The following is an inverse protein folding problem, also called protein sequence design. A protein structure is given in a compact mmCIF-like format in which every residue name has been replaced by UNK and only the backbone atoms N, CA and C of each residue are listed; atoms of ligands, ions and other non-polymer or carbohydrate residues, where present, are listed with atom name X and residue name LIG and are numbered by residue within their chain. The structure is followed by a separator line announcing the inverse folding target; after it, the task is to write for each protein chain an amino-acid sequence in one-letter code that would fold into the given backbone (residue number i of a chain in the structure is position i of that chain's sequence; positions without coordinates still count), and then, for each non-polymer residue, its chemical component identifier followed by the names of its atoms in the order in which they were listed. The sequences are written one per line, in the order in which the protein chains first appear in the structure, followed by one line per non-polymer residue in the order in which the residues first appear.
data_IF_530015297466
#
_entry.id   IF_530015297466
#
_cell.length_a   1.000
_cell.length_b   1.000
_cell.length_c   1.000
_cell.angle_alpha   90.00
_cell.angle_beta   90.00
_cell.angle_gamma   90.00
#
_symmetry.space_group_name_H-M   'P 1'
#
loop_
_entity.id
_entity.type
_entity.pdbx_description
1 polymer ?
#
# COMPACT_ATOMS: atom_id res chain seq x y z
N UNK A 1 -15.01 -19.22 12.03
CA UNK A 1 -15.86 -18.52 13.16
C UNK A 1 -14.53 -17.31 12.96
N UNK A 2 -14.58 -15.96 13.21
CA UNK A 2 -13.78 -14.64 13.31
C UNK A 2 -14.06 -14.33 15.02
N UNK A 3 -12.78 -14.19 15.34
CA UNK A 3 -12.20 -13.91 16.51
C UNK A 3 -12.21 -12.43 16.55
N UNK A 4 -12.33 -11.69 17.32
CA UNK A 4 -11.65 -9.99 17.90
C UNK A 4 -11.61 -9.69 19.20
N UNK A 5 -10.24 -9.63 18.80
CA UNK A 5 -10.00 -8.26 20.01
C UNK A 5 -9.29 -7.14 19.79
N UNK A 6 -10.34 -6.35 21.08
CA UNK A 6 -9.98 -5.12 21.18
C UNK A 6 -8.84 -4.26 22.37
N UNK A 7 -8.03 -3.42 21.60
CA UNK A 7 -6.88 -2.75 22.63
C UNK A 7 -7.71 -2.18 23.39
N UNK A 8 -7.36 -2.33 24.86
CA UNK A 8 -7.88 -2.17 26.14
C UNK A 8 -9.06 -2.00 26.57
N UNK A 9 -9.47 -3.39 26.08
CA UNK A 9 -10.82 -3.97 26.58
C UNK A 9 -10.16 -5.71 26.39
N UNK A 10 -9.96 -6.60 25.44
CA UNK A 10 -9.90 -7.56 25.27
C UNK A 10 -8.15 -7.94 25.57
N UNK A 11 -7.74 -7.01 25.74
CA UNK A 11 -6.11 -7.15 25.13
C UNK A 11 -5.24 -6.18 25.56
N UNK A 12 -4.17 -5.77 26.21
CA UNK A 12 -3.25 -4.97 26.73
C UNK A 12 -2.37 -4.18 25.76
N UNK A 13 -1.70 -5.49 24.30
CA UNK A 13 -1.23 -4.69 23.68
C UNK A 13 -1.40 -5.60 22.59
N UNK A 14 -1.02 -5.40 21.51
CA UNK A 14 -1.35 -5.86 19.67
C UNK A 14 -0.61 -7.12 19.94
N UNK A 15 0.87 -7.39 20.41
CA UNK A 15 1.79 -8.00 20.60
C UNK A 15 1.52 -8.93 21.57
N UNK A 16 0.35 -8.85 22.48
CA UNK A 16 0.08 -9.69 23.44
C UNK A 16 -0.81 -10.61 22.80
N UNK A 17 -2.12 -9.72 22.29
CA UNK A 17 -2.98 -10.30 21.63
C UNK A 17 -2.91 -11.46 20.39
N UNK A 18 -1.36 -11.16 19.70
CA UNK A 18 -0.88 -11.84 18.42
C UNK A 18 -0.58 -13.05 18.80
N UNK A 19 0.44 -13.22 20.18
CA UNK A 19 1.13 -14.09 20.66
C UNK A 19 0.17 -15.18 21.19
N UNK A 20 -1.21 -14.82 21.61
CA UNK A 20 -2.06 -15.85 22.01
C UNK A 20 -2.71 -16.26 21.23
N UNK A 21 -2.94 -15.58 19.98
CA UNK A 21 -3.78 -15.58 18.96
C UNK A 21 -3.15 -16.81 17.97
N UNK A 22 -1.58 -16.72 17.87
CA UNK A 22 -0.97 -18.01 17.46
C UNK A 22 -0.98 -19.60 17.37
N UNK A 23 -1.84 -19.45 19.41
CA UNK A 23 -1.91 -20.51 19.80
C UNK A 23 -3.03 -20.80 19.81
N UNK A 24 -3.55 -20.54 18.66
CA UNK A 24 -5.34 -20.69 18.44
C UNK A 24 -5.31 -21.53 17.22
N UNK A 25 -4.07 -21.68 16.28
CA UNK A 25 -4.20 -22.22 15.39
C UNK A 25 -5.22 -21.49 13.78
N UNK A 26 -4.66 -19.93 13.80
CA UNK A 26 -5.32 -19.36 12.98
C UNK A 26 -5.09 -19.50 11.43
N UNK A 27 -5.95 -19.66 10.39
CA UNK A 27 -5.45 -19.85 9.00
C UNK A 27 -4.62 -18.24 8.10
N UNK A 28 -5.99 -17.17 9.20
CA UNK A 28 -5.75 -15.49 8.71
C UNK A 28 -5.86 -15.28 9.90
N UNK A 29 -4.58 -14.11 9.90
CA UNK A 29 -4.82 -12.91 11.06
C UNK A 29 -4.71 -11.82 10.58
N UNK A 30 -5.51 -10.54 10.87
CA UNK A 30 -5.13 -9.52 10.81
C UNK A 30 -4.33 -8.48 12.02
N UNK A 31 -3.96 -7.87 12.29
CA UNK A 31 -3.39 -6.73 12.77
C UNK A 31 -3.70 -5.37 12.27
N UNK A 32 -4.62 -5.02 13.37
CA UNK A 32 -5.39 -3.47 12.72
C UNK A 32 -4.27 -2.62 12.95
N UNK A 33 -2.99 -2.74 13.19
CA UNK A 33 -2.14 -1.68 13.13
C UNK A 33 -0.72 -1.97 13.64
N UNK A 34 0.41 -2.00 12.69
CA UNK A 34 1.75 -2.06 13.24
C UNK A 34 2.35 -1.29 13.35
N UNK A 35 2.89 -0.71 14.61
CA UNK A 35 3.79 0.68 14.95
C UNK A 35 4.95 0.25 15.75
N UNK A 36 4.58 -0.99 16.37
CA UNK A 36 6.19 -1.01 17.15
C UNK A 36 6.54 -2.19 16.55
N UNK A 37 8.26 -2.42 17.39
CA UNK A 37 8.82 -3.61 16.73
C UNK A 37 8.42 -4.85 17.16
N UNK A 38 7.73 -5.01 18.61
CA UNK A 38 7.38 -6.46 19.26
C UNK A 38 5.96 -6.81 18.06
N UNK A 39 5.16 -5.97 17.78
CA UNK A 39 4.04 -6.55 16.95
C UNK A 39 4.30 -6.77 15.53
N UNK A 40 5.50 -5.93 14.96
CA UNK A 40 5.89 -6.23 13.20
C UNK A 40 6.70 -7.41 13.67
N UNK A 41 7.61 -7.64 14.56
CA UNK A 41 8.56 -8.94 14.80
C UNK A 41 7.75 -10.01 14.94
N UNK A 42 6.38 -10.13 15.63
CA UNK A 42 5.47 -11.09 15.74
C UNK A 42 4.83 -11.28 14.44
N UNK A 43 3.83 -10.46 13.31
CA UNK A 43 3.75 -10.52 12.38
C UNK A 43 4.38 -11.01 11.54
N UNK A 44 5.36 -11.01 10.98
CA UNK A 44 6.51 -11.69 10.28
C UNK A 44 7.07 -13.10 10.41
N UNK A 45 7.16 -13.01 11.91
CA UNK A 45 7.30 -14.44 12.60
C UNK A 45 6.11 -15.70 11.66
N UNK A 46 4.68 -15.01 12.38
CA UNK A 46 3.26 -15.74 11.81
C UNK A 46 3.72 -16.07 10.39
N UNK A 47 3.78 -15.04 9.77
CA UNK A 47 3.71 -15.20 8.40
C UNK A 47 4.70 -16.44 7.99
N UNK A 48 6.00 -16.22 8.48
CA UNK A 48 6.95 -17.28 8.24
C UNK A 48 6.67 -18.80 8.62
N UNK A 49 5.73 -18.72 9.77
CA UNK A 49 5.28 -19.96 10.64
C UNK A 49 4.27 -20.56 9.64
N UNK A 50 3.84 -19.92 8.47
CA UNK A 50 2.20 -20.36 7.61
C UNK A 50 1.33 -19.58 7.58
N UNK A 51 1.04 -18.75 8.90
CA UNK A 51 -0.02 -18.30 8.66
C UNK A 51 -0.03 -16.71 7.52
N UNK A 52 -1.41 -16.63 6.92
CA UNK A 52 -1.64 -15.53 5.89
C UNK A 52 -1.90 -14.19 7.04
N UNK A 53 -0.76 -13.10 7.14
CA UNK A 53 -1.18 -12.31 7.83
C UNK A 53 -1.24 -10.96 7.19
N UNK A 54 -2.32 -9.96 7.55
CA UNK A 54 -2.92 -9.03 7.16
C UNK A 54 -2.49 -7.73 7.97
N UNK A 55 -1.69 -6.80 7.78
CA UNK A 55 -1.19 -5.99 8.68
C UNK A 55 -1.94 -4.34 7.87
N UNK A 56 -1.53 -3.55 8.83
CA UNK A 56 -1.88 -1.73 8.35
C UNK A 56 -1.03 -0.82 8.79
N UNK A 57 0.02 0.33 7.95
CA UNK A 57 1.14 1.16 8.24
C UNK A 57 0.13 2.17 7.62
N UNK A 58 1.22 3.18 7.99
CA UNK A 58 0.47 4.76 7.28
C UNK A 58 1.68 4.86 6.36
N UNK A 59 1.57 4.73 5.54
CA UNK A 59 2.55 5.04 4.49
C UNK A 59 2.03 5.44 3.14
N UNK A 60 2.97 6.43 2.29
CA UNK A 60 2.45 6.77 1.24
C UNK A 60 2.24 5.90 -0.14
N UNK A 61 3.69 4.53 0.06
CA UNK A 61 3.97 3.77 -0.87
C UNK A 61 4.60 2.48 -0.76
N UNK A 62 4.20 1.67 -1.88
CA UNK A 62 4.74 0.14 -1.44
C UNK A 62 6.35 0.25 -0.82
N UNK A 63 7.25 0.99 -1.29
CA UNK A 63 8.67 1.11 -1.09
C UNK A 63 8.82 2.04 0.16
N UNK A 64 8.49 2.65 0.65
CA UNK A 64 8.13 3.35 2.13
C UNK A 64 7.52 2.22 2.90
N UNK A 65 6.75 1.43 2.65
CA UNK A 65 5.83 0.07 3.39
C UNK A 65 7.13 -0.77 3.88
N UNK A 66 7.98 -1.02 3.06
CA UNK A 66 9.27 -2.19 3.32
C UNK A 66 10.06 -1.38 4.26
N UNK A 67 10.01 -0.25 3.89
CA UNK A 67 11.33 0.67 4.36
C UNK A 67 11.22 0.77 6.03
N UNK A 68 9.56 1.51 6.12
CA UNK A 68 8.88 1.39 7.89
C UNK A 68 9.42 0.17 8.19
N UNK A 69 8.91 -0.62 7.64
CA UNK A 69 8.69 -2.05 8.39
C UNK A 69 10.29 -2.35 8.72
N UNK A 70 11.16 -1.84 8.26
CA UNK A 70 12.60 -2.14 8.36
C UNK A 70 13.47 -1.54 9.68
N UNK A 71 12.96 -0.32 9.06
CA UNK A 71 13.21 0.51 10.00
C UNK A 71 13.20 0.60 11.63
N UNK A 72 12.01 -0.10 11.90
CA UNK A 72 11.46 -0.28 13.39
C UNK A 72 13.06 -0.94 13.92
N UNK A 73 13.64 -1.51 13.36
CA UNK A 73 14.69 -2.77 13.79
C UNK A 73 15.55 -1.93 14.31
N UNK A 74 17.03 -2.73 14.83
CA UNK A 74 17.60 -1.71 14.99
C UNK A 74 18.47 -2.64 13.84
N UNK A 75 20.00 -1.63 13.94
CA UNK A 75 20.81 -1.80 12.48
C UNK A 75 21.50 -3.17 12.55
N UNK A 76 21.95 -3.65 13.54
CA UNK A 76 22.32 -5.32 13.63
C UNK A 76 21.12 -6.21 13.08
N UNK A 77 19.98 -6.19 13.17
CA UNK A 77 19.16 -7.00 13.02
C UNK A 77 18.12 -6.39 11.05
N UNK A 78 18.36 -5.63 10.61
CA UNK A 78 17.79 -5.10 9.59
C UNK A 78 18.46 -6.12 8.20
N UNK A 79 19.46 -6.28 8.38
CA UNK A 79 19.74 -7.33 6.56
C UNK A 79 18.94 -8.78 7.44
N UNK A 80 19.06 -9.15 8.79
CA UNK A 80 17.93 -10.64 9.22
C UNK A 80 16.76 -9.97 8.76
N UNK A 81 15.83 -9.10 8.65
CA UNK A 81 14.54 -8.48 8.57
C UNK A 81 14.47 -8.42 7.26
N UNK A 82 15.37 -8.12 6.61
CA UNK A 82 15.34 -7.79 4.95
C UNK A 82 15.16 -9.25 4.39
N UNK A 83 15.62 -10.26 4.42
CA UNK A 83 15.71 -11.92 4.25
C UNK A 83 14.47 -12.11 4.80
N UNK A 84 13.79 -12.35 5.58
CA UNK A 84 12.63 -12.36 6.34
C UNK A 84 11.54 -12.02 5.36
N UNK A 85 11.56 -10.55 5.49
CA UNK A 85 10.30 -9.85 4.75
C UNK A 85 10.64 -9.92 3.08
N UNK A 86 11.61 -10.27 2.36
CA UNK A 86 11.67 -10.49 1.25
C UNK A 86 11.34 -11.84 0.55
N UNK A 87 10.88 -13.07 1.75
CA UNK A 87 10.19 -14.73 1.69
C UNK A 87 8.81 -14.40 2.33
N UNK A 88 8.73 -13.81 3.21
CA UNK A 88 7.31 -13.70 3.62
C UNK A 88 6.12 -12.57 3.20
N UNK A 89 6.96 -12.10 2.52
CA UNK A 89 5.60 -10.46 2.32
C UNK A 89 5.17 -11.19 0.73
N UNK A 90 4.09 -10.75 0.60
CA UNK A 90 3.19 -11.15 -0.49
C UNK A 90 2.75 -10.07 -1.60
N UNK A 91 1.86 -8.85 -1.18
CA UNK A 91 1.57 -7.86 -1.48
C UNK A 91 1.74 -6.72 -0.59
N UNK A 92 1.76 -5.44 -1.02
CA UNK A 92 1.77 -4.05 -0.37
C UNK A 92 0.44 -3.60 -1.31
N UNK A 93 -0.37 -3.08 -0.89
CA UNK A 93 -1.54 -2.05 -1.33
C UNK A 93 -1.63 -0.74 -0.31
N UNK A 94 -0.61 0.67 -0.91
CA UNK A 94 -0.57 1.63 -0.67
C UNK A 94 -2.04 2.52 -1.08
N UNK A 95 -2.59 3.32 -0.34
CA UNK A 95 -4.38 4.00 -0.67
C UNK A 95 -4.17 5.12 -0.66
N UNK A 96 -4.23 5.90 -0.85
CA UNK A 96 -4.98 7.70 -0.59
C UNK A 96 -6.69 7.63 -1.33
N UNK A 97 -7.44 8.68 -0.73
CA UNK A 97 -8.82 9.05 -0.62
C UNK A 97 -8.53 10.26 -1.52
N UNK A 98 -9.31 10.51 -3.35
CA UNK A 98 -8.71 12.02 -3.88
C UNK A 98 -10.55 12.39 -3.58
N UNK A 99 -10.75 13.47 -3.63
CA UNK A 99 -11.92 14.20 -4.39
C UNK A 99 -12.21 14.24 -5.49
N UNK A 100 -13.85 13.61 -5.93
CA UNK A 100 -14.51 13.09 -7.33
C UNK A 100 -14.28 14.84 -7.73
N UNK A 101 -14.52 15.18 -8.88
CA UNK A 101 -14.52 16.52 -9.26
C UNK A 101 -16.07 16.56 -9.26
N UNK A 102 -17.06 15.89 -9.38
CA UNK A 102 -18.47 16.34 -9.64
C UNK A 102 -19.23 15.24 -8.85
N UNK A 103 -18.87 14.77 -7.40
CA UNK A 103 -20.12 13.84 -6.89
C UNK A 103 -21.71 13.61 -7.31
N UNK A 104 -22.26 13.08 -7.23
CA UNK A 104 -23.81 13.14 -7.26
C UNK A 104 -24.19 13.14 -6.38
N UNK A 105 -25.25 13.50 -5.99
CA UNK A 105 -26.11 13.39 -5.01
C UNK A 105 -26.15 12.30 -4.49
N UNK A 106 -25.95 12.25 -2.61
CA UNK A 106 -25.91 10.67 -2.24
C UNK A 106 -24.87 9.54 -3.12
N UNK A 107 -23.69 10.27 -3.62
CA UNK A 107 -22.56 9.21 -3.88
C UNK A 107 -21.64 9.74 -2.81
N UNK A 108 -20.32 8.89 -2.54
CA UNK A 108 -19.44 9.28 -1.51
C UNK A 108 -18.64 10.35 -2.51
N UNK A 109 -18.46 11.38 -1.97
CA UNK A 109 -17.36 12.92 -2.54
C UNK A 109 -16.09 12.32 -2.92
N UNK A 110 -15.44 11.09 -2.82
CA UNK A 110 -14.14 10.43 -3.02
C UNK A 110 -14.17 9.48 -3.51
N UNK A 111 -12.96 9.30 -4.52
CA UNK A 111 -12.44 7.80 -5.14
C UNK A 111 -11.08 7.55 -4.62
N UNK A 112 -10.84 6.09 -4.57
CA UNK A 112 -9.76 5.46 -3.95
C UNK A 112 -9.03 5.33 -5.08
N UNK A 113 -7.54 6.08 -5.00
CA UNK A 113 -6.49 5.67 -5.67
C UNK A 113 -5.64 4.99 -5.02
N UNK A 114 -4.99 3.87 -6.01
CA UNK A 114 -3.71 3.21 -4.77
C UNK A 114 -3.18 2.69 -5.72
N UNK A 115 -1.88 2.45 -5.11
CA UNK A 115 -0.27 1.69 -5.42
C UNK A 115 -0.49 0.16 -5.07
N UNK A 116 -0.73 -0.84 -6.14
CA UNK A 116 -0.32 -2.40 -6.00
C UNK A 116 1.10 -2.39 -6.24
N UNK A 117 1.61 -3.06 -5.19
CA UNK A 117 3.16 -4.43 -5.20
C UNK A 117 2.51 -5.09 -4.85
N UNK A 118 2.78 -6.41 -6.11
CA UNK A 118 3.02 -8.09 -5.53
C UNK A 118 4.59 -8.59 -5.76
N UNK A 119 4.95 -9.30 -4.91
CA UNK A 119 6.07 -9.72 -4.92
C UNK A 119 6.01 -10.90 -5.65
N UNK A 120 7.59 -10.27 -6.71
CA UNK A 120 8.14 -11.16 -7.89
C UNK A 120 9.54 -11.12 -7.14
N UNK A 121 10.42 -12.70 -7.81
CA UNK A 121 11.35 -12.75 -7.43
C UNK A 121 12.70 -11.70 -7.54
N UNK A 122 12.26 -10.37 -8.29
CA UNK A 122 12.79 -9.50 -8.92
C UNK A 122 12.80 -8.62 -7.43
N UNK A 123 11.52 -8.30 -6.84
CA UNK A 123 11.16 -7.60 -5.62
C UNK A 123 11.54 -8.21 -4.72
N UNK A 124 11.66 -9.36 -4.39
CA UNK A 124 12.38 -9.97 -3.78
C UNK A 124 13.99 -9.71 -3.37
N UNK A 125 14.67 -10.25 -4.71
CA UNK A 125 15.47 -9.26 -4.34
C UNK A 125 16.06 -7.92 -4.31
N UNK A 126 15.20 -7.19 -4.62
CA UNK A 126 15.31 -5.20 -4.29
C UNK A 126 15.04 -6.03 -2.81
N UNK A 127 14.21 -6.07 -2.21
CA UNK A 127 14.35 -5.99 -0.74
C UNK A 127 15.71 -6.49 -0.08
N UNK A 128 15.83 -7.55 -0.51
CA UNK A 128 16.77 -8.58 0.45
C UNK A 128 18.50 -7.52 0.13
N UNK A 129 18.23 -6.88 -1.15
CA UNK A 129 19.74 -6.20 -1.18
C UNK A 129 19.95 -4.61 -0.48
N UNK A 130 18.73 -4.24 0.13
CA UNK A 130 17.92 -3.17 0.24
C UNK A 130 18.03 -1.51 -0.76
N UNK A 131 17.65 -2.33 -2.19
CA UNK A 131 17.59 -1.37 -3.19
C UNK A 131 15.93 -0.81 -3.42
N UNK A 132 15.33 -0.53 -2.19
CA UNK A 132 14.00 -0.33 -2.08
C UNK A 132 13.37 0.60 -3.11
N UNK A 133 14.29 1.82 -3.42
CA UNK A 133 14.20 2.83 -4.22
C UNK A 133 14.08 2.64 -5.86
N UNK A 134 14.60 1.21 -6.46
CA UNK A 134 13.96 0.76 -7.42
C UNK A 134 12.95 -0.49 -7.57
N UNK A 135 12.18 -0.24 -6.36
CA UNK A 135 10.53 -1.25 -6.76
C UNK A 135 9.78 -0.26 -7.27
N UNK A 136 9.65 1.03 -7.12
CA UNK A 136 8.59 1.61 -8.12
C UNK A 136 8.87 1.68 -9.76
N UNK A 137 10.22 0.99 -10.08
CA UNK A 137 10.44 0.67 -11.47
C UNK A 137 10.04 -0.55 -12.00
N UNK A 138 10.03 -1.38 -10.57
CA UNK A 138 9.50 -3.03 -10.85
C UNK A 138 7.96 -2.76 -10.93
N UNK A 139 7.16 -2.33 -10.11
CA UNK A 139 6.02 -2.14 -10.24
C UNK A 139 5.08 -1.60 -11.61
N UNK A 140 6.15 -0.17 -12.32
CA UNK A 140 5.96 0.17 -13.16
C UNK A 140 5.80 -0.69 -14.57
N UNK A 141 6.83 -1.78 -14.24
CA UNK A 141 6.47 -2.82 -15.13
C UNK A 141 5.92 -3.81 -15.48
N UNK A 142 5.31 -4.09 -13.73
CA UNK A 142 4.89 -4.84 -13.38
C UNK A 142 3.11 -4.88 -14.03
N UNK A 143 2.56 -4.64 -14.80
CA UNK A 143 1.32 -4.45 -15.05
C UNK A 143 0.33 -5.96 -15.61
N UNK A 144 0.96 -6.51 -16.43
CA UNK A 144 0.73 -7.99 -16.38
C UNK A 144 0.61 -8.36 -15.48
N UNK A 145 1.07 -8.72 -14.27
CA UNK A 145 1.11 -9.29 -12.78
C UNK A 145 -0.13 -8.62 -12.00
N UNK A 146 -0.93 -7.50 -12.41
CA UNK A 146 -1.89 -6.73 -11.55
C UNK A 146 -0.89 -5.79 -10.79
N UNK A 147 0.28 -5.51 -10.91
CA UNK A 147 0.48 -3.85 -10.33
C UNK A 147 0.53 -2.91 -11.14
N UNK A 148 0.38 -2.11 -10.25
CA UNK A 148 -0.13 -0.10 -10.89
C UNK A 148 0.56 0.88 -10.15
N UNK A 149 0.97 1.93 -10.76
CA UNK A 149 1.91 2.74 -9.96
C UNK A 149 0.65 3.74 -9.25
N UNK A 150 0.66 4.60 -7.93
CA UNK A 150 -0.18 5.64 -7.93
C UNK A 150 -0.41 6.37 -9.07
N UNK A 151 0.74 7.03 -9.21
CA UNK A 151 0.61 8.33 -11.16
C UNK A 151 -0.51 7.22 -12.05
N UNK A 152 -0.37 6.22 -12.49
CA UNK A 152 -0.97 5.72 -13.56
C UNK A 152 -2.45 5.76 -12.96
N UNK A 153 -2.85 5.34 -11.55
CA UNK A 153 -4.14 5.29 -11.23
C UNK A 153 -4.49 6.74 -11.39
N UNK A 154 -4.19 7.57 -10.71
CA UNK A 154 -4.78 9.28 -10.68
C UNK A 154 -4.43 9.93 -12.18
N UNK A 155 -3.66 9.54 -13.00
CA UNK A 155 -3.53 9.75 -14.25
C UNK A 155 -4.79 9.50 -15.24
N UNK A 156 -5.29 8.19 -14.93
CA UNK A 156 -6.50 7.69 -15.09
C UNK A 156 -7.52 7.83 -14.60
N UNK A 157 -8.12 8.28 -13.74
CA UNK A 157 -8.69 9.10 -13.25
C UNK A 157 -9.25 10.51 -13.74
N UNK A 158 -7.87 10.85 -13.26
CA UNK A 158 -7.99 12.40 -14.41
C UNK A 158 -8.68 12.18 -15.82
N UNK A 159 -8.37 11.54 -16.59
CA UNK A 159 -8.36 11.00 -18.05
C UNK A 159 -10.24 10.67 -17.88
N UNK A 160 -10.34 9.87 -16.94
CA UNK A 160 -12.02 9.64 -17.25
C UNK A 160 -12.87 10.90 -16.59
N UNK A 161 -12.63 11.67 -16.62
CA UNK A 161 -12.83 13.44 -15.57
C UNK A 161 -13.45 13.02 -14.13
N UNK A 162 -12.70 11.96 -13.48
CA UNK A 162 -13.73 11.49 -12.02
C UNK A 162 -12.53 12.23 -11.25
N UNK A 163 -11.37 12.83 -11.34
CA UNK A 163 -10.93 13.97 -10.68
C UNK A 163 -10.54 15.21 -11.33
N UNK A 164 -10.04 15.87 -10.95
CA UNK A 164 -9.52 17.41 -10.80
C UNK A 164 -7.74 17.04 -10.83
N UNK A 165 -7.63 18.00 -11.69
CA UNK A 165 -5.62 17.74 -12.07
C UNK A 165 -5.18 18.45 -10.67
N UNK A 166 -5.57 19.22 -9.68
CA UNK A 166 -5.27 19.84 -8.73
C UNK A 166 -5.19 18.70 -7.21
N UNK A 167 -6.33 17.99 -7.50
CA UNK A 167 -6.44 16.78 -6.59
C UNK A 167 -5.91 15.61 -6.88
N UNK A 168 -5.79 15.54 -8.52
CA UNK A 168 -4.52 14.71 -8.56
C UNK A 168 -3.32 14.54 -8.22
N UNK A 169 -2.56 16.23 -8.77
CA UNK A 169 -0.90 16.34 -8.39
C UNK A 169 -1.12 16.72 -6.25
N UNK A 170 -1.78 16.94 -5.57
CA UNK A 170 -1.62 17.08 -4.54
C UNK A 170 -1.75 15.57 -3.88
N UNK A 171 -1.63 14.32 -4.28
CA UNK A 171 -1.96 13.16 -4.05
C UNK A 171 -0.55 12.66 -4.68
N UNK A 172 -0.01 12.76 -5.50
CA UNK A 172 1.08 12.16 -5.79
C UNK A 172 2.63 12.92 -5.35
N UNK A 173 3.53 11.64 -5.29
CA UNK A 173 4.91 11.94 -4.24
C UNK A 173 6.13 11.98 -6.12
N UNK A 174 5.32 12.16 -7.21
CA UNK A 174 6.08 12.46 -8.61
C UNK A 174 5.59 13.19 -9.14
N UNK A 175 5.64 14.48 -9.21
CA UNK A 175 4.45 15.04 -10.24
C UNK A 175 4.98 15.21 -11.31
N UNK A 176 6.23 15.03 -11.59
CA UNK A 176 6.63 14.94 -13.12
C UNK A 176 6.53 13.80 -14.10
N UNK A 177 6.30 12.22 -13.02
CA UNK A 177 5.71 11.53 -14.06
C UNK A 177 4.41 11.56 -13.90
N UNK A 178 3.58 11.98 -12.94
CA UNK A 178 2.19 12.20 -13.34
C UNK A 178 1.98 13.12 -14.45
N UNK A 179 2.34 14.40 -14.63
CA UNK A 179 2.24 15.57 -15.54
C UNK A 179 2.47 14.57 -17.09
N UNK A 180 3.79 13.76 -17.27
CA UNK A 180 3.81 13.30 -18.43
C UNK A 180 3.08 12.06 -18.54
N UNK A 181 2.38 11.57 -17.54
CA UNK A 181 1.19 10.18 -18.12
C UNK A 181 -0.32 11.22 -18.49
N UNK A 182 -0.38 12.28 -18.03
CA UNK A 182 -1.40 13.34 -18.29
C UNK A 182 -1.16 13.56 -19.93
N UNK A 183 -0.14 14.10 -20.24
CA UNK A 183 0.29 14.84 -21.17
C UNK A 183 0.40 14.02 -22.43
N UNK A 184 0.57 12.81 -22.56
CA UNK A 184 0.61 11.60 -23.54
C UNK A 184 -0.82 11.44 -23.86
N UNK A 185 -1.74 12.03 -23.37
CA UNK A 185 -3.15 11.52 -23.98
C UNK A 185 -3.44 13.31 -24.65
N UNK A 186 -4.45 12.69 -25.68
CA UNK A 186 -5.42 13.80 -26.00
C UNK A 186 -6.39 14.59 -24.90
N UNK A 187 -6.23 15.83 -25.00
CA UNK A 187 -7.04 16.88 -23.48
C UNK A 187 -8.89 16.00 -24.22
N UNK A 188 -9.51 16.10 -22.57
CA UNK A 188 -10.69 15.74 -22.80
C UNK A 188 -11.39 16.87 -23.84
N UNK A 189 -12.18 16.38 -24.45
CA UNK A 189 -13.31 17.13 -25.09
C UNK A 189 -13.62 17.89 -24.61
N UNK A 190 -13.47 19.46 -24.10
CA UNK A 190 -14.17 20.54 -23.88
C UNK A 190 -15.58 20.25 -24.33
N UNK A 191 -16.62 19.91 -23.95
CA UNK A 191 -18.17 19.61 -23.87
C UNK A 191 -18.31 21.28 -23.74
N UNK A 192 -18.73 21.92 -25.06
CA UNK A 192 -18.85 23.14 -25.66
C UNK A 192 -20.37 23.75 -24.19
N UNK A 193 -20.65 23.91 -23.38
CA UNK A 193 -21.79 25.28 -22.97
C UNK A 193 -22.23 25.54 -24.24
N UNK A 194 -23.41 25.14 -24.81
CA UNK A 194 -24.04 25.80 -26.13
C UNK A 194 -24.69 27.01 -24.83
N UNK A 195 -24.20 28.09 -25.06
CA UNK A 195 -25.12 29.50 -24.94
C UNK A 195 -26.20 29.39 -26.24
N UNK A 196 -27.56 28.87 -25.10
CA UNK A 196 -28.41 30.18 -25.66
C UNK A 196 -29.90 30.24 -24.37
#
# INVERSE_FOLDING_TARGET
LIHQRQLGEDTKSFANALKAALREDPDIVLVGEMRDLETIALAITAAETGHLVFGTLHTSSASQTVDRIIDVFPADKQTQIRVQLSNSLVAVFSQTLVPKKNPKPNEYGRTMAQEIMIITPAISNLIREGKTAQIYSAIQTGGKLGMQTLETVLANQYKQNIITFEAAMSKTSRPDELQRLIGNSPAPAQSGAARR
#
